data_IF_187506820126
#
_entry.id   IF_187506820126
#
_cell.length_a   1.000
_cell.length_b   1.000
_cell.length_c   1.000
_cell.angle_alpha   90.00
_cell.angle_beta   90.00
_cell.angle_gamma   90.00
#
_symmetry.space_group_name_H-M   'P 1'
#
loop_
_entity.id
_entity.type
_entity.pdbx_description
1 polymer ?
#
# COMPACT_ATOMS: atom_id res chain seq x y z
N UNK A 1 -88.03 33.06 42.10
CA UNK A 1 -86.87 33.71 41.98
C UNK A 1 -86.42 32.44 41.72
N UNK A 2 -85.65 32.36 40.55
CA UNK A 2 -84.72 31.71 40.30
C UNK A 2 -83.37 31.61 40.78
N UNK A 3 -82.79 30.59 41.21
CA UNK A 3 -81.46 31.19 42.25
C UNK A 3 -80.37 30.27 40.66
N UNK A 4 -79.57 30.86 40.14
CA UNK A 4 -78.75 30.18 39.27
C UNK A 4 -77.73 29.28 40.14
N UNK A 5 -78.21 28.02 38.99
CA UNK A 5 -77.43 27.03 39.38
C UNK A 5 -75.66 26.83 39.32
N UNK A 6 -74.91 26.59 40.48
CA UNK A 6 -73.61 26.39 40.28
C UNK A 6 -73.13 25.18 39.60
N UNK A 7 -72.63 25.25 38.89
CA UNK A 7 -71.84 23.87 38.29
C UNK A 7 -70.29 24.01 37.99
N UNK A 8 -70.05 23.06 38.78
CA UNK A 8 -68.08 22.64 39.31
C UNK A 8 -67.75 22.42 38.05
N UNK A 9 -66.69 22.77 37.67
CA UNK A 9 -65.90 22.17 36.30
C UNK A 9 -65.56 20.91 36.74
N UNK A 10 -65.91 19.75 35.47
CA UNK A 10 -65.50 18.52 35.01
C UNK A 10 -63.77 18.92 33.71
N UNK A 11 -63.38 17.68 34.10
CA UNK A 11 -62.41 17.56 32.93
C UNK A 11 -63.13 15.80 32.15
N UNK A 12 -63.13 16.17 30.61
CA UNK A 12 -63.74 14.85 30.25
C UNK A 12 -62.42 13.99 29.88
N UNK A 13 -63.09 12.89 29.84
CA UNK A 13 -62.37 11.48 29.76
C UNK A 13 -61.01 12.08 28.82
N UNK A 14 -59.55 10.78 28.76
CA UNK A 14 -59.21 11.33 27.27
C UNK A 14 -59.29 10.21 26.17
N UNK A 15 -58.99 11.27 25.41
CA UNK A 15 -58.98 10.58 24.08
C UNK A 15 -57.91 9.25 24.15
N UNK A 16 -58.58 8.30 22.71
CA UNK A 16 -57.93 7.54 22.63
C UNK A 16 -56.08 8.04 22.21
N UNK A 17 -55.08 7.12 22.88
CA UNK A 17 -53.51 7.31 21.86
C UNK A 17 -53.83 7.51 20.70
N UNK A 18 -53.31 8.35 20.05
CA UNK A 18 -52.90 8.45 18.18
C UNK A 18 -51.72 7.54 18.48
N UNK A 19 -51.72 7.00 16.92
CA UNK A 19 -51.02 5.83 16.59
C UNK A 19 -49.00 6.38 16.84
N UNK A 20 -48.42 5.30 16.88
CA UNK A 20 -47.07 5.73 17.11
C UNK A 20 -46.41 6.52 15.94
N UNK A 21 -45.71 7.68 16.53
CA UNK A 21 -45.12 8.29 14.98
C UNK A 21 -43.79 7.45 14.43
N UNK A 22 -43.65 6.47 15.00
CA UNK A 22 -42.43 5.63 14.57
C UNK A 22 -42.68 3.69 14.51
N UNK A 23 -42.81 2.95 13.45
CA UNK A 23 -43.37 1.37 13.73
C UNK A 23 -42.29 0.75 14.58
N UNK A 24 -40.56 0.91 15.27
CA UNK A 24 -39.90 0.88 15.41
C UNK A 24 -38.85 1.35 16.18
N UNK A 25 -37.92 1.10 16.81
CA UNK A 25 -36.82 2.23 17.25
C UNK A 25 -37.30 3.40 18.35
N UNK A 26 -38.19 3.33 18.98
CA UNK A 26 -38.75 4.24 19.88
C UNK A 26 -39.69 5.30 18.98
N UNK A 27 -40.59 5.96 19.12
CA UNK A 27 -41.42 6.83 18.68
C UNK A 27 -42.61 7.32 19.34
N UNK A 28 -43.14 8.53 19.68
CA UNK A 28 -44.07 8.60 20.59
C UNK A 28 -45.48 9.00 19.78
N UNK A 29 -46.35 9.33 20.94
CA UNK A 29 -47.94 8.93 20.49
C UNK A 29 -48.43 9.93 21.70
N UNK A 30 -49.63 10.73 21.68
CA UNK A 30 -50.38 11.80 21.52
C UNK A 30 -51.75 11.06 22.39
N UNK A 31 -52.08 11.68 23.40
CA UNK A 31 -53.46 12.08 23.62
C UNK A 31 -54.38 13.32 24.22
N UNK A 32 -55.62 13.27 24.01
CA UNK A 32 -55.87 14.77 24.57
C UNK A 32 -57.62 14.62 25.24
N UNK A 33 -57.66 16.15 26.32
CA UNK A 33 -58.87 16.06 26.56
C UNK A 33 -59.36 17.15 26.93
N UNK A 34 -60.72 17.75 27.24
CA UNK A 34 -60.87 18.70 27.32
C UNK A 34 -61.85 18.71 28.41
N UNK A 35 -62.68 20.22 29.12
CA UNK A 35 -63.01 20.17 29.80
C UNK A 35 -65.07 19.63 29.32
N UNK A 36 -65.33 18.78 29.95
CA UNK A 36 -66.58 18.68 29.82
C UNK A 36 -67.61 19.33 30.21
N UNK A 37 -67.09 19.91 31.32
CA UNK A 37 -68.34 20.83 31.96
C UNK A 37 -67.51 22.23 32.25
N UNK A 38 -68.29 23.51 32.03
CA UNK A 38 -67.40 24.40 32.42
C UNK A 38 -68.01 24.86 33.36
N UNK A 39 -67.53 25.78 34.80
CA UNK A 39 -67.70 26.07 35.65
C UNK A 39 -68.56 27.04 35.56
N UNK A 40 -69.82 27.35 36.43
CA UNK A 40 -70.79 28.39 36.22
C UNK A 40 -71.12 28.92 37.50
N UNK A 41 -71.46 30.42 37.89
CA UNK A 41 -71.68 30.92 38.84
C UNK A 41 -71.09 30.63 39.96
N UNK A 42 -70.89 30.09 41.08
CA UNK A 42 -70.22 30.03 41.94
C UNK A 42 -69.06 28.45 42.07
N UNK A 43 -69.64 27.44 41.22
CA UNK A 43 -68.86 27.12 41.20
C UNK A 43 -67.49 26.55 40.44
N UNK A 44 -67.28 25.58 41.01
CA UNK A 44 -65.34 24.87 41.20
C UNK A 44 -64.78 25.53 40.19
N UNK A 45 -63.28 25.80 39.70
CA UNK A 45 -62.42 25.72 38.93
C UNK A 45 -62.33 24.27 38.71
N UNK A 46 -61.48 23.64 37.49
CA UNK A 46 -61.01 22.40 37.01
C UNK A 46 -59.70 22.65 37.76
N UNK A 47 -59.28 21.55 38.54
CA UNK A 47 -58.19 21.27 39.14
C UNK A 47 -56.75 21.19 38.35
N UNK A 48 -55.75 21.88 38.57
CA UNK A 48 -55.16 22.21 37.47
C UNK A 48 -54.30 21.01 36.99
N UNK A 49 -54.04 20.50 35.62
CA UNK A 49 -53.97 19.53 35.29
C UNK A 49 -53.48 19.50 33.61
N UNK A 50 -52.91 19.06 32.86
CA UNK A 50 -52.79 19.16 31.23
C UNK A 50 -53.82 18.32 30.49
N UNK A 51 -53.86 19.66 29.20
CA UNK A 51 -54.99 19.41 27.87
C UNK A 51 -54.13 17.94 27.43
N UNK A 52 -52.66 17.52 26.93
CA UNK A 52 -52.32 16.77 26.29
C UNK A 52 -51.39 15.99 26.87
N UNK A 53 -51.12 14.50 26.98
CA UNK A 53 -49.87 14.12 27.06
C UNK A 53 -48.71 13.27 25.85
N UNK A 54 -48.06 13.03 26.00
CA UNK A 54 -46.77 12.31 25.34
C UNK A 54 -46.22 11.24 25.92
N UNK A 55 -46.35 10.16 25.52
CA UNK A 55 -45.99 8.51 25.93
C UNK A 55 -44.63 8.08 24.88
N UNK A 56 -43.87 7.43 25.13
CA UNK A 56 -43.18 6.60 24.33
C UNK A 56 -43.82 5.51 23.76
N UNK A 57 -43.39 5.07 22.60
CA UNK A 57 -44.31 4.01 21.97
C UNK A 57 -43.51 2.97 20.83
N UNK A 58 -42.91 1.93 20.67
CA UNK A 58 -42.43 1.25 20.03
C UNK A 58 -40.99 1.41 19.91
N UNK A 59 -40.32 1.32 21.08
CA UNK A 59 -39.35 1.38 21.99
C UNK A 59 -38.34 0.21 21.59
N UNK A 60 -38.68 -0.98 21.05
CA UNK A 60 -37.86 -2.12 20.76
C UNK A 60 -37.56 -1.84 19.09
N UNK A 61 -36.17 -2.24 19.34
CA UNK A 61 -35.35 -1.91 18.20
C UNK A 61 -35.85 -2.68 17.21
N UNK A 62 -35.62 -1.59 16.23
CA UNK A 62 -36.17 -2.35 14.80
C UNK A 62 -34.98 -3.56 14.72
N UNK A 63 -36.14 -4.66 14.28
CA UNK A 63 -35.06 -5.72 13.55
C UNK A 63 -34.46 -5.53 12.47
N UNK A 64 -33.68 -4.69 11.81
CA UNK A 64 -32.65 -4.63 11.27
C UNK A 64 -32.33 -6.01 10.62
N UNK A 65 -32.88 -6.22 9.72
CA UNK A 65 -32.38 -7.69 8.92
C UNK A 65 -30.52 -7.49 8.64
N UNK A 66 -29.94 -7.25 8.95
CA UNK A 66 -28.61 -6.58 8.94
C UNK A 66 -27.82 -7.77 8.02
N UNK A 67 -27.69 -7.74 6.43
CA UNK A 67 -27.24 -8.28 6.07
C UNK A 67 -25.43 -7.65 6.14
N UNK A 68 -24.65 -8.71 6.22
CA UNK A 68 -23.07 -8.47 6.04
C UNK A 68 -22.78 -8.90 4.91
N UNK A 69 -21.57 -7.63 4.43
CA UNK A 69 -20.95 -8.67 3.42
C UNK A 69 -19.77 -9.60 3.45
N UNK A 70 -19.97 -10.18 2.37
CA UNK A 70 -19.42 -11.47 2.04
C UNK A 70 -18.38 -11.43 0.95
N UNK A 71 -17.28 -12.37 1.15
CA UNK A 71 -16.16 -12.22 -0.08
C UNK A 71 -16.18 -13.21 -0.89
N UNK A 72 -16.34 -12.83 -2.12
CA UNK A 72 -16.31 -14.00 -3.49
C UNK A 72 -15.29 -15.02 -2.69
N UNK A 73 -15.51 -16.64 -3.88
CA UNK A 73 -14.16 -17.49 -3.94
C UNK A 73 -12.99 -16.57 -4.35
N UNK A 74 -11.41 -17.38 -3.61
CA UNK A 74 -10.83 -16.91 -4.17
C UNK A 74 -10.55 -17.08 -5.49
N UNK A 75 -9.54 -15.58 -6.16
CA UNK A 75 -9.21 -15.97 -7.97
C UNK A 75 -8.19 -17.71 -7.53
N UNK A 76 -7.83 -18.09 -8.65
CA UNK A 76 -6.58 -18.64 -9.07
C UNK A 76 -5.54 -17.76 -8.80
N UNK A 77 -4.16 -18.95 -8.18
CA UNK A 77 -2.96 -18.44 -7.84
C UNK A 77 -2.75 -18.05 -9.41
N UNK A 78 -1.78 -16.75 -8.92
CA UNK A 78 -1.35 -15.97 -10.43
C UNK A 78 -0.14 -17.32 -10.84
N UNK A 79 0.67 -16.76 -12.00
CA UNK A 79 2.03 -17.22 -12.06
C UNK A 79 3.02 -16.64 -11.17
N UNK A 80 4.43 -17.41 -10.84
CA UNK A 80 5.15 -16.86 -9.91
C UNK A 80 5.98 -15.72 -10.09
N UNK A 81 6.63 -15.16 -9.57
CA UNK A 81 7.44 -13.79 -10.25
C UNK A 81 8.77 -14.72 -10.81
N UNK A 82 9.17 -16.05 -10.15
CA UNK A 82 10.71 -16.22 -11.16
C UNK A 82 10.44 -17.35 -11.17
N UNK A 83 10.55 -18.13 -12.52
CA UNK A 83 11.23 -19.66 -12.56
C UNK A 83 11.93 -20.55 -11.75
N UNK A 84 13.02 -19.90 -10.90
CA UNK A 84 14.05 -20.39 -10.04
C UNK A 84 14.62 -19.39 -9.26
N UNK A 85 15.43 -20.13 -8.40
CA UNK A 85 15.67 -18.82 -7.36
C UNK A 85 15.25 -18.02 -6.32
N UNK A 86 13.66 -19.05 -6.16
CA UNK A 86 12.42 -18.44 -5.57
C UNK A 86 11.81 -17.12 -6.27
N UNK A 87 10.56 -17.14 -5.77
CA UNK A 87 9.49 -16.39 -6.24
C UNK A 87 9.01 -16.08 -5.67
N UNK A 88 8.19 -15.12 -5.75
CA UNK A 88 6.38 -14.75 -5.05
C UNK A 88 5.18 -15.04 -5.73
N UNK A 89 4.11 -16.17 -5.61
CA UNK A 89 2.89 -15.49 -6.56
C UNK A 89 1.90 -14.95 -5.30
N UNK A 90 0.78 -14.91 -6.18
CA UNK A 90 -0.46 -14.05 -4.99
C UNK A 90 -1.65 -14.10 -5.48
N UNK A 91 -3.03 -14.52 -5.45
CA UNK A 91 -3.95 -14.74 -4.92
C UNK A 91 -5.04 -13.17 -4.53
N UNK A 92 -6.04 -13.20 -4.82
CA UNK A 92 -6.97 -12.15 -4.75
C UNK A 92 -8.77 -12.49 -4.80
N UNK A 93 -9.18 -11.76 -3.80
CA UNK A 93 -10.90 -12.12 -3.80
C UNK A 93 -11.43 -10.68 -3.97
N UNK A 94 -13.18 -10.66 -4.12
CA UNK A 94 -13.64 -9.29 -4.69
C UNK A 94 -14.37 -9.54 -3.10
N UNK A 95 -15.16 -8.25 -3.02
CA UNK A 95 -16.83 -8.59 -1.91
C UNK A 95 -17.51 -8.99 -3.41
N UNK A 96 -18.17 -10.17 -2.85
CA UNK A 96 -19.07 -11.17 -3.47
C UNK A 96 -20.69 -10.34 -3.18
N UNK A 97 -21.28 -10.01 -2.07
CA UNK A 97 -22.29 -9.57 -1.53
C UNK A 97 -21.72 -8.06 -0.80
N UNK A 98 -22.36 -6.94 -0.82
CA UNK A 98 -22.21 -5.58 0.06
C UNK A 98 -23.38 -5.75 1.41
N UNK A 99 -22.45 -5.02 2.02
CA UNK A 99 -23.10 -5.02 3.23
C UNK A 99 -24.60 -4.05 2.67
N UNK A 100 -25.67 -4.11 3.72
CA UNK A 100 -26.48 -2.74 4.18
C UNK A 100 -26.30 -2.21 5.17
N UNK A 101 -27.17 -1.02 5.37
CA UNK A 101 -26.89 0.15 6.29
C UNK A 101 -26.46 -0.50 7.66
N UNK A 102 -26.33 -1.70 7.99
CA UNK A 102 -26.23 -2.05 9.55
C UNK A 102 -25.49 -3.29 9.73
N UNK A 103 -24.57 -3.91 8.04
CA UNK A 103 -24.14 -5.02 8.03
C UNK A 103 -23.09 -4.65 8.34
N UNK A 104 -21.87 -5.75 9.01
CA UNK A 104 -20.48 -5.87 8.73
C UNK A 104 -19.49 -5.55 7.44
N UNK A 105 -18.55 -5.27 7.57
CA UNK A 105 -17.53 -5.97 6.40
C UNK A 105 -17.25 -7.41 6.93
N UNK A 106 -16.34 -8.06 5.38
CA UNK A 106 -16.10 -9.20 5.68
C UNK A 106 -14.75 -9.45 6.26
N UNK A 107 -14.63 -10.71 6.85
CA UNK A 107 -13.29 -10.34 7.62
C UNK A 107 -11.79 -11.47 7.08
N UNK A 108 -11.30 -10.79 7.00
CA UNK A 108 -9.65 -11.81 6.71
C UNK A 108 -9.66 -10.25 5.28
N UNK A 109 -7.98 -10.73 4.43
CA UNK A 109 -7.85 -9.80 3.90
C UNK A 109 -8.14 -10.62 2.55
N UNK A 110 -7.95 -9.21 1.49
CA UNK A 110 -8.66 -9.32 0.19
C UNK A 110 -7.59 -10.01 -1.02
N UNK A 111 -6.02 -10.02 -0.49
CA UNK A 111 -5.14 -10.96 -1.20
C UNK A 111 -4.12 -11.59 -0.20
N UNK A 112 -3.92 -12.80 -0.97
CA UNK A 112 -2.93 -13.49 -0.01
C UNK A 112 -1.69 -13.87 -1.22
N UNK A 113 -0.18 -14.17 -0.76
CA UNK A 113 0.95 -14.50 -1.02
C UNK A 113 1.60 -15.87 -0.52
N UNK A 114 2.21 -16.39 -1.40
CA UNK A 114 3.16 -17.51 -1.13
C UNK A 114 4.05 -17.29 -1.94
N UNK A 115 5.56 -18.20 -1.66
CA UNK A 115 6.61 -18.65 -1.96
C UNK A 115 6.94 -19.63 -3.03
N UNK A 116 7.02 -19.67 -4.17
CA UNK A 116 7.17 -20.17 -5.06
C UNK A 116 8.71 -20.76 -6.15
N UNK A 117 8.59 -21.58 -6.33
CA UNK A 117 10.07 -21.86 -7.32
C UNK A 117 11.32 -21.84 -6.57
N UNK A 118 11.30 -22.17 -5.22
CA UNK A 118 12.64 -22.50 -4.69
C UNK A 118 13.67 -23.30 -5.06
N UNK A 119 13.58 -23.87 -6.42
CA UNK A 119 14.34 -24.93 -6.99
C UNK A 119 15.77 -23.48 -7.20
N UNK A 120 16.62 -23.97 -6.87
CA UNK A 120 18.14 -22.94 -7.53
C UNK A 120 18.15 -23.25 -9.13
N UNK A 121 18.83 -21.98 -9.53
CA UNK A 121 18.37 -21.55 -10.86
C UNK A 121 19.48 -22.35 -11.28
N UNK A 122 19.80 -22.28 -12.59
CA UNK A 122 21.10 -23.10 -12.97
C UNK A 122 22.49 -23.08 -12.48
N UNK A 123 23.96 -23.88 -12.78
CA UNK A 123 24.53 -23.53 -12.11
C UNK A 123 25.47 -22.04 -11.97
N UNK A 124 25.65 -20.87 -11.06
CA UNK A 124 26.47 -20.10 -11.56
C UNK A 124 27.60 -20.88 -12.03
N UNK A 125 27.85 -19.54 -12.96
CA UNK A 125 29.23 -20.10 -13.60
C UNK A 125 30.17 -18.73 -13.13
N UNK A 126 31.39 -19.05 -13.00
CA UNK A 126 32.01 -17.67 -13.06
C UNK A 126 32.93 -17.60 -13.82
N UNK A 127 32.94 -16.28 -14.08
CA UNK A 127 33.55 -16.03 -15.17
C UNK A 127 35.14 -15.86 -15.30
N UNK A 128 35.96 -16.57 -15.95
CA UNK A 128 37.07 -16.49 -16.74
C UNK A 128 38.16 -16.34 -17.77
N UNK A 129 39.32 -15.35 -17.04
CA UNK A 129 40.07 -15.20 -18.31
C UNK A 129 40.84 -15.83 -19.20
N UNK A 130 40.90 -15.79 -20.54
CA UNK A 130 42.24 -16.69 -20.48
C UNK A 130 43.48 -16.26 -20.18
N UNK A 131 44.56 -17.23 -20.74
CA UNK A 131 45.59 -17.36 -20.56
C UNK A 131 46.18 -15.78 -21.64
N UNK A 132 47.25 -14.65 -20.75
CA UNK A 132 47.35 -13.78 -21.18
C UNK A 132 47.96 -14.47 -22.82
N UNK A 133 48.37 -13.46 -23.79
CA UNK A 133 48.81 -13.62 -24.87
C UNK A 133 50.07 -13.09 -24.61
N UNK A 134 51.16 -13.58 -25.46
CA UNK A 134 52.37 -13.42 -25.50
C UNK A 134 52.81 -11.60 -25.74
N UNK A 135 54.20 -11.20 -25.21
CA UNK A 135 54.12 -9.59 -25.29
C UNK A 135 54.44 -9.35 -26.91
N UNK A 136 53.74 -8.36 -27.16
CA UNK A 136 54.55 -7.70 -28.70
C UNK A 136 55.24 -7.49 -28.47
N UNK A 137 56.33 -7.14 -29.57
CA UNK A 137 57.70 -6.66 -29.66
C UNK A 137 57.76 -4.78 -28.95
N UNK A 138 58.65 -4.12 -28.95
CA UNK A 138 58.62 -3.00 -28.60
C UNK A 138 58.10 -1.91 -29.13
N UNK A 139 57.35 -1.21 -29.06
CA UNK A 139 57.14 0.09 -30.21
C UNK A 139 57.88 0.74 -30.98
N UNK A 140 59.12 1.27 -30.00
CA UNK A 140 60.50 2.40 -29.97
C UNK A 140 61.70 1.24 -29.58
N UNK A 141 63.13 1.56 -30.78
CA UNK A 141 64.31 0.97 -30.03
C UNK A 141 64.32 1.67 -28.55
N UNK A 142 64.21 2.48 -28.59
CA UNK A 142 64.61 2.97 -26.81
C UNK A 142 63.22 3.50 -26.19
N UNK A 143 63.04 3.31 -24.67
CA UNK A 143 61.87 3.82 -23.98
C UNK A 143 60.72 3.46 -24.10
N UNK A 144 60.29 2.48 -24.91
CA UNK A 144 59.15 2.12 -25.61
C UNK A 144 58.09 1.18 -24.73
N UNK A 145 56.86 1.03 -25.60
CA UNK A 145 55.92 -0.07 -24.79
C UNK A 145 55.69 -1.13 -25.11
N UNK A 146 55.27 -2.46 -24.52
CA UNK A 146 55.08 -3.51 -24.92
C UNK A 146 53.53 -3.07 -24.70
N UNK A 147 52.82 -4.37 -24.85
CA UNK A 147 51.39 -4.90 -24.74
C UNK A 147 51.42 -6.19 -25.16
N UNK A 148 50.25 -6.58 -24.22
CA UNK A 148 49.63 -8.23 -24.89
C UNK A 148 47.94 -7.92 -23.89
N UNK A 149 47.35 -8.78 -24.33
CA UNK A 149 46.07 -8.74 -24.52
C UNK A 149 45.87 -10.54 -23.72
N UNK A 150 44.43 -10.67 -23.35
CA UNK A 150 43.87 -12.08 -23.21
C UNK A 150 42.39 -11.49 -23.52
N UNK A 151 41.44 -12.45 -23.39
CA UNK A 151 39.94 -12.61 -23.50
C UNK A 151 39.46 -13.11 -22.40
N UNK A 152 38.06 -13.44 -22.64
CA UNK A 152 37.31 -13.92 -21.30
C UNK A 152 36.48 -15.07 -22.21
N UNK A 153 37.49 -16.26 -21.60
CA UNK A 153 37.06 -17.20 -21.98
C UNK A 153 36.33 -17.88 -21.16
N UNK A 154 35.82 -17.69 -20.89
CA UNK A 154 34.27 -18.03 -20.07
C UNK A 154 33.67 -17.01 -19.59
N UNK A 155 32.25 -16.46 -20.18
CA UNK A 155 31.36 -15.57 -19.34
C UNK A 155 30.59 -15.97 -17.95
N UNK A 156 30.55 -14.93 -17.45
CA UNK A 156 30.21 -15.39 -15.75
C UNK A 156 28.34 -15.37 -15.96
N UNK A 157 27.93 -16.57 -15.27
CA UNK A 157 26.26 -15.98 -15.46
C UNK A 157 25.42 -16.36 -14.30
N UNK A 158 24.68 -16.19 -13.91
CA UNK A 158 23.60 -15.93 -12.39
C UNK A 158 24.21 -15.26 -11.49
N UNK A 159 24.22 -16.24 -10.87
CA UNK A 159 25.17 -15.56 -9.39
C UNK A 159 26.71 -15.61 -9.80
N UNK A 160 26.96 -16.10 -10.53
CA UNK A 160 28.39 -16.24 -10.76
C UNK A 160 29.31 -14.87 -10.59
N UNK A 161 30.54 -15.31 -10.27
CA UNK A 161 31.81 -13.87 -10.21
C UNK A 161 31.85 -13.13 -11.93
N UNK A 162 31.97 -12.25 -11.83
CA UNK A 162 31.91 -11.76 -12.97
C UNK A 162 33.93 -11.26 -12.90
N UNK A 163 34.56 -11.26 -14.37
CA UNK A 163 35.97 -11.00 -14.24
C UNK A 163 36.17 -9.56 -14.07
N UNK A 164 36.96 -9.47 -13.19
CA UNK A 164 37.64 -8.20 -12.71
C UNK A 164 38.92 -8.14 -12.74
N UNK A 165 38.98 -6.89 -13.26
CA UNK A 165 40.63 -6.56 -13.80
C UNK A 165 40.76 -6.75 -15.81
N UNK A 166 42.14 -6.13 -16.22
CA UNK A 166 41.97 -5.75 -17.57
C UNK A 166 42.27 -6.88 -17.98
N UNK A 167 41.69 -6.50 -19.43
CA UNK A 167 41.90 -7.48 -21.14
C UNK A 167 42.87 -7.20 -21.42
N UNK A 168 43.46 -6.19 -21.36
CA UNK A 168 45.23 -5.45 -21.94
C UNK A 168 45.92 -4.76 -20.99
N UNK A 169 47.18 -5.46 -21.01
CA UNK A 169 48.40 -4.67 -20.24
C UNK A 169 49.50 -4.24 -20.74
N UNK A 170 50.29 -3.14 -20.32
CA UNK A 170 50.62 -2.21 -20.80
C UNK A 170 52.15 -2.33 -19.99
N UNK A 171 53.42 -2.47 -20.41
CA UNK A 171 54.88 -2.15 -19.68
C UNK A 171 55.91 -1.66 -20.62
N UNK A 172 56.69 -1.18 -20.01
CA UNK A 172 57.51 -0.58 -20.44
C UNK A 172 59.00 -1.54 -20.87
N UNK A 173 59.45 -1.02 -21.64
CA UNK A 173 60.88 -2.10 -22.60
C UNK A 173 61.62 -1.06 -23.09
N UNK A 174 62.88 -1.42 -23.42
CA UNK A 174 63.82 -1.14 -24.15
C UNK A 174 64.54 0.28 -23.26
N UNK A 175 64.14 0.04 -21.87
CA UNK A 175 64.69 1.11 -21.25
C UNK A 175 65.86 1.44 -20.79
N UNK A 176 66.24 2.90 -21.69
CA UNK A 176 67.65 3.44 -22.22
C UNK A 176 68.65 3.31 -20.49
N UNK A 177 68.05 3.20 -19.65
CA UNK A 177 68.79 2.88 -17.99
C UNK A 177 69.78 1.67 -18.42
N UNK A 178 68.92 0.51 -19.27
CA UNK A 178 69.43 -1.12 -19.69
C UNK A 178 70.25 -0.96 -20.82
N UNK A 179 70.00 -0.06 -21.80
CA UNK A 179 70.30 -0.27 -23.23
C UNK A 179 71.39 1.13 -23.57
N UNK A 180 72.83 0.51 -23.69
CA UNK A 180 73.54 1.49 -23.68
C UNK A 180 73.55 2.13 -25.19
N UNK A 181 73.30 1.84 -26.04
CA UNK A 181 72.94 2.36 -27.30
C UNK A 181 71.85 3.67 -27.18
N UNK A 182 71.15 3.62 -26.11
CA UNK A 182 70.05 4.75 -26.01
C UNK A 182 70.88 6.19 -25.30
N UNK A 183 71.18 6.72 -26.22
CA UNK A 183 72.03 7.89 -25.31
C UNK A 183 70.74 8.66 -25.32
N UNK A 184 70.60 9.24 -23.97
CA UNK A 184 69.75 10.34 -23.39
C UNK A 184 70.73 11.69 -23.96
N UNK A 185 70.38 12.14 -24.91
CA UNK A 185 70.96 13.52 -24.97
C UNK A 185 69.27 14.18 -24.03
N UNK A 186 70.56 15.29 -22.92
CA UNK A 186 70.37 15.70 -21.86
C UNK A 186 69.05 17.09 -21.99
N UNK A 187 68.20 16.72 -22.71
CA UNK A 187 66.47 17.81 -22.12
C UNK A 187 66.13 16.98 -20.95
N UNK A 188 66.07 17.83 -19.79
CA UNK A 188 65.22 17.47 -18.90
C UNK A 188 63.93 16.51 -18.70
N UNK A 189 63.48 16.36 -18.13
CA UNK A 189 61.80 15.32 -18.32
C UNK A 189 61.11 16.31 -18.31
N UNK A 190 60.29 16.55 -19.34
CA UNK A 190 59.02 17.89 -19.18
C UNK A 190 58.67 16.61 -18.40
N UNK A 191 57.66 16.83 -17.82
CA UNK A 191 56.65 16.73 -16.48
C UNK A 191 55.40 16.74 -17.92
N UNK A 192 54.32 15.49 -17.53
CA UNK A 192 53.22 16.10 -18.59
C UNK A 192 52.35 16.66 -17.63
N UNK A 193 51.65 17.84 -18.04
CA UNK A 193 50.86 18.79 -17.34
C UNK A 193 49.34 17.32 -17.95
N UNK A 194 48.67 17.02 -17.17
CA UNK A 194 48.02 16.63 -17.01
C UNK A 194 46.26 17.13 -17.45
N UNK A 195 45.17 17.45 -18.12
CA UNK A 195 44.10 18.36 -18.03
C UNK A 195 43.36 17.74 -17.19
N UNK A 196 42.80 19.09 -16.22
CA UNK A 196 41.91 19.03 -15.39
C UNK A 196 40.01 17.81 -15.33
N UNK A 197 39.85 17.02 -14.48
CA UNK A 197 39.07 15.62 -15.01
C UNK A 197 38.01 16.51 -15.11
N UNK A 198 37.22 16.21 -16.46
CA UNK A 198 35.88 16.10 -16.66
C UNK A 198 35.06 15.78 -15.52
N UNK A 199 33.76 16.52 -15.07
CA UNK A 199 32.72 16.51 -14.48
C UNK A 199 32.10 14.70 -14.36
N UNK A 200 31.76 14.22 -13.53
CA UNK A 200 31.58 12.58 -13.54
C UNK A 200 30.36 12.86 -13.88
N UNK A 201 29.86 11.98 -15.09
CA UNK A 201 28.77 11.73 -16.13
C UNK A 201 28.06 10.87 -15.22
N UNK A 202 26.64 11.08 -15.20
CA UNK A 202 25.67 9.70 -14.70
C UNK A 202 25.71 8.92 -15.56
N UNK A 203 25.92 7.30 -14.41
CA UNK A 203 26.11 6.12 -15.23
C UNK A 203 24.81 6.36 -16.19
N UNK A 204 25.21 5.45 -17.57
CA UNK A 204 23.69 5.25 -18.14
C UNK A 204 22.98 3.81 -17.58
N UNK A 205 22.11 3.63 -17.59
CA UNK A 205 20.81 2.75 -17.34
C UNK A 205 20.59 1.50 -18.28
#
# INVERSE_FOLDING_TARGET
>A
THVPENVDCEWGNWSLWSDCTLTCGGGERTRYRDIQTSPKGKGKLCEPGPKSQVAPCRTEPCRANCVDAEWSGWSRWGPCSATCGGGVRWRHRTIAREANKCGRAPDGKDKEYEKCNTQSCSASLDCMFSAWAHWSDCTCECDGVKQRSRDIAKHGKAQGKWCDGPTTEVAPCNLASEILSCKPERDAPLDCQLSDWAEWNSCSA
#
